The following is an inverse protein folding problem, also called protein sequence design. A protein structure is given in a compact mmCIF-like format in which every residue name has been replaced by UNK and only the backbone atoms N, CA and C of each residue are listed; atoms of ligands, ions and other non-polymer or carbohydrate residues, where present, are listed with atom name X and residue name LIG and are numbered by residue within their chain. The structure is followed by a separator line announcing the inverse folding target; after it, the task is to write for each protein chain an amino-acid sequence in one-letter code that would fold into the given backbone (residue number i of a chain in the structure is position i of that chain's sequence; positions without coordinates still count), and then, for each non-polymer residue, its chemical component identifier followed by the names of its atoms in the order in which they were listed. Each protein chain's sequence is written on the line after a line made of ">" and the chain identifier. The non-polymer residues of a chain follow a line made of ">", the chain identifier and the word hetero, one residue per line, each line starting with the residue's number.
data_IF_067508705490
#
_entry.id   IF_067508705490
#
_cell.length_a   1.000
_cell.length_b   1.000
_cell.length_c   1.000
_cell.angle_alpha   90.00
_cell.angle_beta   90.00
_cell.angle_gamma   90.00
#
_symmetry.space_group_name_H-M   'P 1'
#
loop_
_entity.id
_entity.type
_entity.pdbx_description
1 polymer ?
#
# COMPACT_ATOMS: atom_id res chain seq x y z
N UNK A 1 -38.71 68.81 4.31
CA UNK A 1 -37.21 68.51 3.98
C UNK A 1 -35.97 68.03 4.21
N UNK A 2 -36.12 66.72 4.42
CA UNK A 2 -34.78 65.94 4.17
C UNK A 2 -34.43 64.75 3.18
N UNK A 3 -33.41 64.80 2.45
CA UNK A 3 -33.48 64.27 1.39
C UNK A 3 -33.41 62.29 1.68
N UNK A 4 -33.61 61.57 1.40
CA UNK A 4 -33.44 60.21 1.82
C UNK A 4 -32.96 59.64 0.38
N UNK A 5 -31.14 59.62 0.25
CA UNK A 5 -30.37 59.19 -1.11
C UNK A 5 -30.88 57.85 -0.91
N UNK A 6 -30.98 56.97 -1.65
CA UNK A 6 -30.34 55.54 -2.08
C UNK A 6 -29.02 55.26 -2.16
N UNK A 7 -28.65 54.48 -1.25
CA UNK A 7 -27.43 53.81 -1.97
C UNK A 7 -27.55 52.02 -2.03
N UNK A 8 -27.88 51.71 -2.83
CA UNK A 8 -28.51 50.33 -3.62
C UNK A 8 -27.11 50.19 -4.71
N UNK A 9 -25.80 49.57 -4.68
CA UNK A 9 -25.17 48.99 -5.98
C UNK A 9 -23.70 49.19 -5.40
N UNK A 10 -23.09 48.54 -4.36
CA UNK A 10 -21.73 47.34 -4.39
C UNK A 10 -21.85 46.27 -4.89
N UNK A 11 -22.11 46.09 -6.20
CA UNK A 11 -21.22 44.67 -6.77
C UNK A 11 -19.86 44.26 -6.08
N UNK A 12 -19.92 43.44 -4.99
CA UNK A 12 -18.27 43.26 -5.01
C UNK A 12 -17.54 42.32 -6.20
N UNK A 13 -16.89 43.00 -6.77
CA UNK A 13 -16.19 42.26 -7.77
C UNK A 13 -15.15 41.42 -6.83
N UNK A 14 -15.41 40.07 -7.45
CA UNK A 14 -14.62 38.83 -6.54
C UNK A 14 -13.10 39.47 -7.18
N UNK A 15 -12.38 39.56 -6.72
CA UNK A 15 -10.61 39.59 -7.29
C UNK A 15 -10.10 38.24 -7.03
N UNK A 16 -8.99 38.15 -8.34
CA UNK A 16 -8.52 37.05 -8.95
C UNK A 16 -7.56 36.12 -7.51
N UNK A 17 -8.06 36.81 -5.98
CA UNK A 17 -7.46 36.33 -4.52
C UNK A 17 -8.69 35.36 -4.25
N UNK A 18 -9.60 36.36 -4.43
CA UNK A 18 -11.17 35.58 -3.93
C UNK A 18 -11.52 33.96 -4.73
N UNK A 19 -11.49 34.22 -5.78
CA UNK A 19 -11.62 33.30 -6.25
C UNK A 19 -10.68 32.24 -6.84
N UNK A 20 -8.71 32.51 -6.28
CA UNK A 20 -8.59 31.74 -5.30
C UNK A 20 -8.38 31.07 -4.29
N UNK A 21 -9.41 32.06 -3.02
CA UNK A 21 -9.57 31.29 -2.10
C UNK A 21 -11.33 30.56 -2.33
N UNK A 22 -11.63 30.55 -2.93
CA UNK A 22 -13.20 30.08 -3.46
C UNK A 22 -12.91 28.91 -4.28
N UNK A 23 -11.67 28.48 -5.38
CA UNK A 23 -11.64 28.02 -5.93
C UNK A 23 -10.68 26.57 -4.92
N UNK A 24 -11.48 25.53 -4.97
CA UNK A 24 -12.28 25.63 -4.12
C UNK A 24 -12.76 23.45 -4.20
N UNK A 25 -12.81 23.07 -3.01
CA UNK A 25 -13.69 21.93 -2.31
C UNK A 25 -13.46 20.86 -3.71
N UNK A 26 -12.57 20.21 -4.05
CA UNK A 26 -12.12 19.08 -4.00
C UNK A 26 -11.40 18.30 -3.08
N UNK A 27 -11.58 16.72 -2.68
CA UNK A 27 -10.49 16.33 -1.45
C UNK A 27 -10.22 16.63 -0.81
N UNK A 28 -10.66 16.82 0.24
CA UNK A 28 -9.67 16.56 1.67
C UNK A 28 -10.31 18.02 2.58
N UNK A 29 -10.65 18.87 2.28
CA UNK A 29 -11.19 19.82 3.29
C UNK A 29 -10.06 21.10 2.93
N UNK A 30 -8.63 21.04 2.31
CA UNK A 30 -7.96 22.14 1.63
C UNK A 30 -8.19 22.66 0.66
N UNK A 31 -7.94 24.25 0.31
CA UNK A 31 -8.14 25.10 -0.67
C UNK A 31 -7.20 24.57 -1.41
N UNK A 32 -6.94 24.91 -2.30
CA UNK A 32 -5.87 24.20 -3.80
C UNK A 32 -4.50 25.43 -3.13
N UNK A 33 -4.95 26.81 -2.62
CA UNK A 33 -3.75 26.88 -2.19
C UNK A 33 -3.26 26.64 -1.02
N UNK A 34 -3.89 26.05 -0.01
CA UNK A 34 -3.23 25.43 0.85
C UNK A 34 -2.39 23.87 0.77
N UNK A 35 -2.92 23.07 0.04
CA UNK A 35 -2.55 22.44 -0.85
C UNK A 35 -1.34 22.82 -1.49
N UNK A 36 -1.27 23.67 -2.67
CA UNK A 36 -0.32 24.11 -3.18
C UNK A 36 1.09 25.04 -1.87
N UNK A 37 0.79 25.12 -1.10
CA UNK A 37 1.72 25.93 0.15
C UNK A 37 1.95 24.61 1.25
N UNK A 38 1.24 23.26 0.89
CA UNK A 38 1.46 22.31 2.12
C UNK A 38 3.07 21.52 0.99
N UNK A 39 2.36 21.41 -0.49
CA UNK A 39 3.59 21.17 -1.38
C UNK A 39 4.54 21.75 -1.13
N UNK A 40 4.63 23.33 -1.84
CA UNK A 40 5.65 24.24 -1.74
C UNK A 40 6.47 23.98 0.01
N UNK A 41 6.16 24.06 0.57
CA UNK A 41 6.58 23.45 2.22
C UNK A 41 6.92 21.89 2.79
N UNK A 42 6.48 20.61 1.65
CA UNK A 42 6.47 19.35 1.54
C UNK A 42 8.31 19.09 0.79
N UNK A 43 7.96 20.28 0.04
CA UNK A 43 9.46 19.97 -1.15
C UNK A 43 9.01 19.04 -2.30
N UNK A 44 7.84 18.34 -2.23
CA UNK A 44 7.59 17.79 -2.99
C UNK A 44 7.65 18.26 -4.34
N UNK A 45 8.09 17.42 -5.24
CA UNK A 45 8.18 17.77 -7.01
C UNK A 45 7.20 16.71 -7.59
N UNK A 46 6.54 17.24 -8.44
CA UNK A 46 5.60 16.62 -8.83
C UNK A 46 5.80 15.72 -9.74
N UNK A 47 5.84 14.46 -9.75
CA UNK A 47 6.16 13.73 -10.53
C UNK A 47 5.23 12.23 -10.79
N UNK A 48 5.09 12.01 -12.13
CA UNK A 48 3.64 10.71 -12.41
C UNK A 48 4.40 10.01 -12.19
N UNK A 49 4.53 9.22 -10.98
CA UNK A 49 5.10 8.22 -10.56
C UNK A 49 3.81 7.57 -9.71
N UNK A 50 3.85 6.19 -9.72
CA UNK A 50 2.89 5.35 -8.91
C UNK A 50 3.51 4.20 -8.38
N UNK A 51 3.06 3.65 -6.74
CA UNK A 51 3.41 2.38 -5.92
C UNK A 51 2.41 1.70 -6.20
N UNK A 52 2.45 0.24 -6.26
CA UNK A 52 1.99 -1.26 -5.80
C UNK A 52 2.55 -1.52 -5.02
N UNK A 53 1.85 -2.15 -3.75
CA UNK A 53 2.40 -2.81 -3.08
C UNK A 53 1.51 -3.89 -2.77
N UNK A 54 2.55 -5.01 -3.16
CA UNK A 54 1.49 -6.33 -3.13
C UNK A 54 2.11 -6.44 -1.84
N UNK A 55 0.89 -6.49 -0.72
CA UNK A 55 1.67 -6.65 0.76
C UNK A 55 1.10 -8.64 0.96
N UNK A 56 2.19 -9.32 1.38
CA UNK A 56 1.83 -10.60 1.63
C UNK A 56 1.80 -10.62 3.33
N UNK A 57 0.29 -11.15 3.49
CA UNK A 57 0.33 -11.22 5.17
C UNK A 57 0.45 -12.13 5.46
N UNK A 58 0.87 -11.99 6.47
CA UNK A 58 1.49 -13.07 7.44
C UNK A 58 3.21 -13.50 7.71
N UNK A 59 3.74 -12.78 6.61
CA UNK A 59 5.29 -12.90 7.02
C UNK A 59 5.71 -13.88 6.24
N UNK A 60 5.88 -14.10 5.13
CA UNK A 60 6.65 -14.49 4.27
C UNK A 60 7.78 -15.18 4.73
N UNK A 61 8.39 -16.54 3.93
CA UNK A 61 9.36 -17.10 4.78
C UNK A 61 10.45 -16.82 3.50
N UNK A 62 11.48 -15.65 3.91
CA UNK A 62 12.51 -15.82 3.15
C UNK A 62 13.48 -16.79 2.86
N UNK A 63 13.62 -17.94 3.98
CA UNK A 63 13.96 -18.83 3.51
C UNK A 63 14.01 -19.99 2.60
N UNK A 64 12.40 -20.05 2.44
CA UNK A 64 11.40 -20.84 1.19
C UNK A 64 11.27 -19.89 0.14
N UNK A 65 11.88 -18.88 -0.09
CA UNK A 65 11.27 -18.00 -1.54
C UNK A 65 12.61 -16.87 -1.90
N UNK A 66 13.36 -16.45 -1.32
CA UNK A 66 14.21 -15.20 -2.35
C UNK A 66 15.81 -15.55 -1.08
N UNK A 67 15.99 -15.83 -0.47
CA UNK A 67 16.97 -16.07 0.80
C UNK A 67 17.51 -17.60 1.20
N UNK A 68 16.88 -18.47 0.75
CA UNK A 68 17.75 -19.68 0.39
C UNK A 68 18.87 -20.34 1.31
N UNK A 69 18.88 -21.38 1.84
CA UNK A 69 20.80 -21.53 2.85
C UNK A 69 20.75 -22.57 2.51
N UNK A 70 20.68 -23.53 1.12
CA UNK A 70 21.12 -25.03 0.50
C UNK A 70 22.43 -25.05 1.36
N UNK A 71 23.47 -24.89 1.61
CA UNK A 71 24.66 -25.27 2.48
C UNK A 71 24.09 -25.58 3.92
N UNK A 72 23.19 -24.58 4.62
CA UNK A 72 22.84 -25.06 5.90
C UNK A 72 22.05 -26.32 6.39
N UNK A 73 22.45 -26.58 7.43
CA UNK A 73 21.21 -27.35 8.11
C UNK A 73 20.68 -28.06 7.80
N UNK A 74 19.86 -29.10 7.69
CA UNK A 74 18.33 -29.70 6.98
C UNK A 74 17.30 -28.73 8.26
N UNK A 75 17.53 -28.89 9.15
CA UNK A 75 16.39 -27.64 9.99
C UNK A 75 16.60 -26.29 10.31
N UNK A 76 17.94 -26.01 9.23
CA UNK A 76 17.81 -24.73 8.48
C UNK A 76 17.23 -24.26 7.35
N UNK A 77 17.73 -24.99 6.49
CA UNK A 77 17.59 -25.11 4.82
C UNK A 77 16.43 -24.84 4.13
N UNK A 78 15.34 -25.63 5.39
CA UNK A 78 13.93 -25.93 4.57
C UNK A 78 13.97 -27.11 3.38
N UNK A 79 12.43 -27.27 3.61
CA UNK A 79 12.65 -28.59 2.49
C UNK A 79 12.59 -28.40 0.76
N UNK A 80 12.79 -27.13 0.82
CA UNK A 80 13.28 -26.97 -0.78
C UNK A 80 14.27 -26.47 -1.59
N UNK A 81 14.47 -27.05 -2.67
CA UNK A 81 15.72 -26.55 -2.97
C UNK A 81 15.90 -25.22 -4.05
N UNK A 82 16.95 -24.45 -4.18
CA UNK A 82 17.28 -23.31 -5.20
C UNK A 82 17.62 -23.57 -6.41
N UNK A 83 16.55 -22.95 -7.22
CA UNK A 83 17.44 -23.25 -8.64
C UNK A 83 17.73 -21.80 -8.97
N UNK A 84 18.48 -21.58 -9.85
CA UNK A 84 18.77 -20.70 -10.91
C UNK A 84 18.56 -19.66 -11.73
N UNK A 85 18.58 -18.61 -11.65
CA UNK A 85 17.33 -17.51 -12.78
C UNK A 85 18.40 -16.83 -13.92
N UNK A 86 18.08 -16.69 -14.39
CA UNK A 86 18.26 -15.65 -16.01
C UNK A 86 19.60 -14.74 -15.55
N UNK A 87 19.81 -14.29 -14.02
CA UNK A 87 20.65 -13.29 -13.55
C UNK A 87 21.93 -14.42 -12.76
N UNK A 88 22.75 -14.23 -13.02
CA UNK A 88 24.12 -15.11 -12.88
C UNK A 88 24.36 -14.31 -11.05
N UNK A 89 24.29 -15.69 -9.93
CA UNK A 89 24.50 -15.61 -8.64
C UNK A 89 23.08 -15.24 -7.70
N UNK A 90 21.89 -15.03 -8.82
CA UNK A 90 20.30 -15.16 -8.11
C UNK A 90 20.02 -16.08 -7.93
N UNK A 91 19.63 -16.53 -6.92
CA UNK A 91 18.72 -17.83 -7.26
C UNK A 91 17.82 -17.88 -6.57
N UNK A 92 16.10 -18.21 -6.32
CA UNK A 92 14.88 -18.39 -5.96
C UNK A 92 14.70 -20.02 -5.73
N UNK A 93 13.64 -20.04 -5.04
CA UNK A 93 12.84 -21.25 -4.64
C UNK A 93 12.36 -22.09 -5.88
N UNK A 94 12.78 -23.67 -5.86
CA UNK A 94 11.83 -24.32 -7.42
C UNK A 94 10.96 -24.09 -7.52
N UNK A 95 9.38 -23.56 -6.33
CA UNK A 95 8.65 -23.21 -6.91
C UNK A 95 8.43 -21.97 -7.26
N UNK A 96 8.83 -21.19 -7.70
CA UNK A 96 9.48 -19.78 -8.53
C UNK A 96 9.73 -20.00 -9.84
N UNK A 97 10.07 -21.12 -10.49
CA UNK A 97 10.73 -21.21 -11.84
C UNK A 97 9.99 -20.26 -13.11
N UNK A 98 9.09 -19.28 -12.75
CA UNK A 98 8.33 -17.69 -13.31
C UNK A 98 9.54 -16.71 -12.88
N UNK A 99 9.13 -16.83 -11.63
CA UNK A 99 10.90 -15.59 -11.36
C UNK A 99 11.75 -16.16 -11.76
N UNK A 100 12.46 -17.15 -11.69
CA UNK A 100 13.68 -17.70 -12.01
C UNK A 100 14.11 -16.98 -13.76
N UNK A 101 12.95 -16.85 -14.55
CA UNK A 101 13.32 -16.48 -15.81
C UNK A 101 13.13 -15.12 -16.23
N UNK A 102 13.06 -13.95 -15.32
CA UNK A 102 12.67 -12.73 -15.08
C UNK A 102 13.35 -11.86 -14.24
N UNK A 103 14.49 -13.01 -13.28
CA UNK A 103 15.04 -11.85 -12.66
C UNK A 103 15.87 -11.05 -12.86
N UNK A 104 16.27 -10.58 -14.26
CA UNK A 104 16.80 -9.45 -14.83
C UNK A 104 15.45 -8.27 -14.63
N UNK A 105 14.86 -8.52 -14.03
CA UNK A 105 13.45 -7.23 -14.33
C UNK A 105 12.91 -6.89 -12.99
N UNK A 106 13.80 -7.10 -11.68
CA UNK A 106 13.53 -7.27 -10.22
C UNK A 106 15.03 -6.82 -9.48
N UNK A 107 14.52 -6.82 -8.44
CA UNK A 107 16.02 -6.68 -7.70
C UNK A 107 15.61 -7.06 -6.50
N UNK A 108 16.14 -7.75 -5.40
CA UNK A 108 15.92 -8.78 -4.06
C UNK A 108 16.91 -7.81 -3.16
N UNK A 109 16.12 -7.26 -1.57
CA UNK A 109 16.55 -7.04 -1.03
C UNK A 109 16.30 -7.82 0.54
N UNK A 110 17.73 -8.80 0.94
CA UNK A 110 17.70 -9.60 1.52
C UNK A 110 18.11 -9.32 3.15
N UNK A 111 18.44 -8.01 3.46
CA UNK A 111 18.58 -7.28 4.79
C UNK A 111 17.58 -6.55 5.10
N UNK A 112 16.44 -6.69 5.32
CA UNK A 112 15.40 -5.62 5.90
C UNK A 112 15.02 -6.61 7.14
N UNK A 113 15.16 -5.53 8.29
CA UNK A 113 15.38 -5.99 9.38
C UNK A 113 15.06 -5.02 10.30
N UNK A 114 13.77 -5.90 11.82
CA UNK A 114 13.63 -4.67 12.58
C UNK A 114 12.82 -5.43 13.93
N UNK A 115 12.49 -4.52 14.79
CA UNK A 115 12.44 -5.19 16.06
C UNK A 115 10.89 -5.81 16.84
N UNK A 116 9.87 -5.82 15.73
CA UNK A 116 8.36 -6.65 16.41
C UNK A 116 8.43 -7.80 15.52
N UNK A 117 8.11 -8.75 16.25
CA UNK A 117 7.30 -9.94 15.89
C UNK A 117 6.22 -10.69 16.22
N UNK A 118 5.35 -9.64 16.03
CA UNK A 118 3.56 -9.65 16.72
C UNK A 118 3.05 -8.87 14.94
N UNK A 119 2.49 -9.31 14.65
CA UNK A 119 1.53 -9.47 13.16
C UNK A 119 1.04 -7.79 13.02
N UNK A 120 0.47 -7.68 14.19
CA UNK A 120 -0.49 -5.79 14.44
C UNK A 120 1.08 -5.32 15.12
N UNK A 121 2.16 -4.88 15.86
CA UNK A 121 3.34 -4.32 15.84
C UNK A 121 3.91 -4.12 14.31
N UNK A 122 4.44 -5.51 13.90
CA UNK A 122 5.35 -5.48 12.57
C UNK A 122 4.38 -5.11 11.16
N UNK A 123 3.16 -5.25 10.97
CA UNK A 123 2.26 -4.00 10.41
C UNK A 123 2.71 -2.56 10.47
N UNK A 124 2.54 -2.28 11.52
CA UNK A 124 3.10 -0.82 12.02
C UNK A 124 4.04 -0.08 11.66
N UNK A 125 5.27 -1.29 11.99
CA UNK A 125 6.54 -0.96 12.12
C UNK A 125 7.06 -0.67 10.52
N UNK A 126 6.67 -1.50 9.77
CA UNK A 126 7.03 -2.09 7.92
C UNK A 126 6.32 -0.46 7.45
N UNK A 127 4.50 -0.54 7.85
CA UNK A 127 4.02 -0.04 7.12
C UNK A 127 4.44 1.96 7.62
N UNK A 128 4.61 2.49 8.76
CA UNK A 128 4.84 3.68 9.19
C UNK A 128 5.72 3.97 9.63
N UNK A 129 7.47 2.81 9.84
CA UNK A 129 8.15 2.75 10.44
C UNK A 129 8.19 2.50 12.37
N UNK A 130 7.39 2.86 12.60
CA UNK A 130 6.90 3.53 13.85
C UNK A 130 6.42 2.12 14.42
N UNK A 131 7.11 1.18 15.41
CA UNK A 131 6.15 0.12 16.20
C UNK A 131 5.59 0.19 17.22
N UNK A 132 6.17 0.36 18.55
CA UNK A 132 5.54 0.36 19.71
C UNK A 132 4.49 1.20 20.02
N UNK A 133 3.49 1.63 20.59
CA UNK A 133 2.50 2.08 21.26
C UNK A 133 2.82 2.81 22.63
N UNK A 134 3.23 3.82 23.04
CA UNK A 134 3.16 3.89 24.34
C UNK A 134 2.09 3.51 25.15
N UNK A 135 2.49 2.59 26.36
CA UNK A 135 1.60 1.73 27.48
C UNK A 135 0.67 2.84 27.70
N UNK A 136 -0.90 2.48 27.78
CA UNK A 136 -1.67 3.63 28.05
C UNK A 136 -2.40 4.68 26.97
N UNK A 137 -2.01 4.60 25.68
CA UNK A 137 -2.64 5.19 24.48
C UNK A 137 -3.76 4.82 23.90
N UNK A 138 -4.67 5.12 23.44
CA UNK A 138 -5.68 4.45 22.30
C UNK A 138 -4.88 4.75 21.15
N UNK A 139 -6.04 4.11 19.99
CA UNK A 139 -5.78 4.05 18.42
C UNK A 139 -5.38 5.50 18.09
N UNK A 140 -5.33 6.94 18.69
CA UNK A 140 -5.44 8.15 18.50
C UNK A 140 -3.66 8.17 18.71
N UNK A 141 -3.18 7.10 19.24
CA UNK A 141 -1.37 7.40 19.17
C UNK A 141 -0.56 6.39 18.23
N UNK A 142 -1.50 5.98 16.74
CA UNK A 142 -0.88 5.62 15.95
C UNK A 142 -0.20 6.45 15.19
N UNK A 143 1.01 6.40 14.20
CA UNK A 143 1.42 6.81 13.12
C UNK A 143 0.85 6.49 12.00
N UNK A 144 0.84 7.68 11.52
CA UNK A 144 -0.22 7.04 9.80
C UNK A 144 0.46 6.37 8.86
N UNK A 145 0.32 5.36 8.39
CA UNK A 145 0.63 4.08 7.30
C UNK A 145 1.17 5.13 5.79
N UNK A 146 2.13 4.35 5.34
CA UNK A 146 1.94 4.89 3.96
C UNK A 146 1.50 5.51 2.68
N UNK A 147 0.21 4.79 2.84
CA UNK A 147 -1.02 5.46 2.25
C UNK A 147 -1.60 6.04 2.06
N UNK A 148 -1.68 6.70 3.55
CA UNK A 148 -2.28 7.47 4.27
C UNK A 148 -1.29 8.79 4.08
N UNK A 149 -0.12 8.65 4.40
CA UNK A 149 0.68 9.75 3.46
C UNK A 149 0.40 10.06 2.27
N UNK A 150 0.37 9.30 1.35
CA UNK A 150 0.85 9.41 -0.14
C UNK A 150 -0.91 10.12 -0.46
N UNK A 151 -2.08 9.69 0.27
CA UNK A 151 -3.25 10.09 0.40
C UNK A 151 -3.13 11.80 0.93
N UNK A 152 -2.58 11.71 1.86
CA UNK A 152 -2.97 13.52 2.37
C UNK A 152 -1.70 14.14 1.31
N UNK A 153 -0.41 13.96 0.89
CA UNK A 153 0.40 14.60 0.38
C UNK A 153 0.32 14.84 -1.14
N UNK A 154 -0.24 13.63 -1.89
CA UNK A 154 -0.29 13.81 -3.08
C UNK A 154 -1.34 13.98 -3.80
N UNK A 155 -1.86 14.35 -5.10
CA UNK A 155 -3.16 14.92 -5.93
C UNK A 155 -2.95 13.46 -7.10
N UNK A 156 -4.21 13.02 -7.41
CA UNK A 156 -4.40 12.47 -8.51
C UNK A 156 -5.45 12.99 -9.38
N UNK A 157 -5.77 12.74 -10.96
CA UNK A 157 -6.96 12.75 -11.58
C UNK A 157 -8.32 13.03 -10.42
N UNK A 158 -9.20 13.93 -11.38
CA UNK A 158 -10.23 14.32 -10.45
C UNK A 158 -11.53 12.76 -10.85
N UNK A 159 -11.93 12.65 -9.34
CA UNK A 159 -12.59 11.18 -9.48
C UNK A 159 -11.76 10.15 -9.48
N UNK A 160 -10.53 10.33 -8.74
CA UNK A 160 -9.74 9.01 -8.06
C UNK A 160 -9.18 9.66 -6.69
N UNK A 161 -8.95 8.97 -6.11
CA UNK A 161 -7.70 9.18 -4.66
C UNK A 161 -6.55 9.18 -4.97
N UNK A 162 -5.88 10.07 -4.27
CA UNK A 162 -4.54 9.66 -4.57
C UNK A 162 -3.53 8.35 -4.13
N UNK A 163 -4.76 7.71 -2.79
CA UNK A 163 -4.08 6.24 -2.55
C UNK A 163 -5.15 5.34 -2.40
N UNK A 164 -5.15 4.13 -2.74
CA UNK A 164 -6.71 3.38 -2.25
C UNK A 164 -5.99 1.67 -2.59
N UNK A 165 -6.84 1.42 -1.96
CA UNK A 165 -6.65 -0.03 -1.15
C UNK A 165 -7.46 -1.35 -2.33
N UNK A 166 -7.34 -2.67 -2.36
CA UNK A 166 -8.27 -3.71 -3.10
C UNK A 166 -7.86 -4.91 -2.33
N UNK A 167 -9.49 -5.64 -2.56
CA UNK A 167 -9.29 -6.57 -1.83
C UNK A 167 -9.34 -6.90 -0.57
N UNK A 168 -9.11 -7.74 -0.23
CA UNK A 168 -9.50 -8.23 1.47
C UNK A 168 -8.15 -7.73 2.01
N UNK A 169 -7.61 -6.74 1.91
CA UNK A 169 -6.67 -5.91 2.77
C UNK A 169 -6.92 -5.97 4.44
N UNK A 170 -8.24 -5.79 5.22
CA UNK A 170 -8.41 -5.74 6.40
C UNK A 170 -8.59 -7.58 6.83
N UNK A 171 -8.06 -8.14 7.78
CA UNK A 171 -7.76 -9.05 8.16
C UNK A 171 -8.67 -9.40 9.73
N UNK A 172 -8.22 -8.82 10.32
CA UNK A 172 -8.26 -8.89 11.52
C UNK A 172 -9.04 -7.21 12.03
N UNK A 173 -9.63 -6.57 11.25
CA UNK A 173 -10.22 -4.83 11.90
C UNK A 173 -9.17 -4.34 10.47
N UNK A 174 -9.53 -2.56 11.23
CA UNK A 174 -9.65 -1.54 10.54
C UNK A 174 -7.52 -1.59 10.57
N UNK A 175 -7.19 -1.93 11.22
CA UNK A 175 -5.73 -1.46 11.95
C UNK A 175 -4.78 -2.72 11.07
N UNK A 176 -4.99 -3.79 10.69
CA UNK A 176 -4.63 -4.63 10.08
C UNK A 176 -4.44 -4.39 8.57
N UNK A 177 -5.21 -3.74 7.88
CA UNK A 177 -5.30 -3.18 6.26
C UNK A 177 -3.80 -2.67 6.23
N UNK A 178 -2.99 -3.32 5.40
CA UNK A 178 -1.54 -2.98 4.83
C UNK A 178 -1.91 -1.56 4.09
N UNK A 179 -1.07 -0.50 4.88
CA UNK A 179 -0.89 1.09 4.55
C UNK A 179 -1.96 1.69 4.13
N UNK A 180 -3.13 1.57 4.57
CA UNK A 180 -4.51 1.82 4.98
C UNK A 180 -4.57 3.62 6.16
N UNK A 181 -4.25 2.78 6.97
CA UNK A 181 -4.73 3.84 8.63
C UNK A 181 -4.34 5.19 8.73
N UNK A 182 -4.92 5.87 8.62
CA UNK A 182 -4.79 7.03 9.10
C UNK A 182 -3.85 7.65 10.27
N UNK A 183 -3.27 6.84 11.43
CA UNK A 183 -3.01 6.92 12.15
C UNK A 183 -3.55 8.15 13.53
N UNK A 184 -2.43 8.67 14.02
CA UNK A 184 -3.09 10.35 14.88
C UNK A 184 -3.92 10.98 13.98
N UNK A 185 -4.08 10.61 12.57
CA UNK A 185 -4.53 12.21 11.69
C UNK A 185 -6.17 12.13 11.55
N UNK A 186 -6.41 13.27 11.14
CA UNK A 186 -8.18 13.02 10.58
C UNK A 186 -8.26 11.96 9.52
N UNK A 187 -9.49 11.19 10.25
CA UNK A 187 -10.08 9.89 9.07
C UNK A 187 -9.99 10.26 7.62
N UNK A 188 -10.31 11.84 6.99
CA UNK A 188 -10.55 12.06 5.90
C UNK A 188 -8.74 11.65 5.05
N UNK A 189 -7.74 11.26 5.88
CA UNK A 189 -6.72 11.16 5.18
C UNK A 189 -6.41 9.09 5.35
N UNK A 190 -7.43 8.68 5.58
CA UNK A 190 -7.68 7.21 5.46
C UNK A 190 -8.03 6.57 3.98
N UNK A 191 -7.28 5.52 3.80
CA UNK A 191 -7.21 5.33 2.21
C UNK A 191 -8.20 4.50 1.90
N UNK A 192 -9.24 4.89 1.06
CA UNK A 192 -10.02 3.60 0.78
C UNK A 192 -10.20 2.55 0.20
N UNK A 193 -10.77 1.60 0.99
CA UNK A 193 -10.67 0.10 0.61
C UNK A 193 -11.64 -0.14 -0.64
N UNK A 194 -11.36 -0.70 -1.75
CA UNK A 194 -12.75 -1.04 -2.29
C UNK A 194 -12.58 -3.24 -2.61
N UNK A 195 -13.38 -3.74 -2.10
CA UNK A 195 -13.84 -4.89 -1.95
C UNK A 195 -14.37 -5.47 -3.00
N UNK A 196 -14.14 -6.65 -3.39
CA UNK A 196 -14.70 -7.73 -5.23
C UNK A 196 -15.06 -6.85 -5.97
N UNK A 197 -14.30 -5.88 -6.46
CA UNK A 197 -14.93 -4.86 -7.79
C UNK A 197 -15.84 -3.76 -7.47
N UNK A 198 -16.20 -3.30 -8.44
CA UNK A 198 -17.26 -2.60 -9.00
C UNK A 198 -18.44 -3.41 -9.32
N UNK A 199 -18.09 -4.13 -9.21
CA UNK A 199 -19.62 -5.38 -10.00
C UNK A 199 -21.21 -5.02 -9.81
N UNK A 200 -20.80 -4.28 -8.37
CA UNK A 200 -21.93 -4.12 -7.64
C UNK A 200 -22.57 -2.42 -7.81
N UNK A 201 -21.32 -1.58 -8.14
CA UNK A 201 -21.37 0.09 -7.91
C UNK A 201 -21.61 0.80 -9.11
N UNK A 202 -22.82 0.18 -10.10
CA UNK A 202 -23.49 0.74 -10.86
C UNK A 202 -24.68 1.75 -10.08
N UNK A 203 -24.44 2.77 -10.50
CA UNK A 203 -25.83 3.61 -9.45
C UNK A 203 -27.36 2.94 -10.24
N UNK A 204 -27.92 1.80 -9.24
CA UNK A 204 -29.62 1.52 -9.83
C UNK A 204 -29.87 2.72 -9.42
N UNK A 205 -29.83 3.93 -8.92
CA UNK A 205 -30.82 5.37 -8.51
C UNK A 205 -29.92 6.18 -9.91
N UNK A 206 -30.58 6.83 -10.58
CA UNK A 206 -30.34 8.16 -11.27
C UNK A 206 -29.65 9.24 -10.17
N UNK A 207 -28.64 9.61 -11.39
CA UNK A 207 -27.81 10.36 -10.21
C UNK A 207 -28.24 11.73 -9.63
N UNK A 208 -30.18 12.25 -10.16
CA UNK A 208 -30.40 13.51 -9.77
C UNK A 208 -30.94 13.16 -8.68
N UNK A 209 -31.39 12.00 -8.81
CA UNK A 209 -31.96 11.31 -7.20
C UNK A 209 -30.66 10.96 -6.05
N UNK A 210 -29.60 10.83 -6.63
CA UNK A 210 -28.98 10.46 -5.39
C UNK A 210 -28.71 12.14 -5.05
N UNK A 211 -28.80 13.23 -5.33
CA UNK A 211 -28.26 14.69 -5.30
C UNK A 211 -29.60 15.00 -4.44
N UNK A 212 -30.44 14.56 -4.15
CA UNK A 212 -31.95 15.16 -4.08
C UNK A 212 -31.50 14.25 -2.37
N UNK A 213 -31.44 12.84 -2.37
CA UNK A 213 -31.18 12.39 -1.38
C UNK A 213 -30.24 12.75 -0.13
N UNK A 214 -28.90 13.31 -1.01
CA UNK A 214 -27.65 14.28 -0.51
C UNK A 214 -28.22 15.18 0.39
N UNK A 215 -29.48 16.19 -0.51
CA UNK A 215 -29.41 17.74 0.27
C UNK A 215 -30.48 17.45 1.44
N UNK A 216 -30.93 16.19 1.62
CA UNK A 216 -31.65 15.98 2.86
C UNK A 216 -30.87 15.53 3.50
N UNK A 217 -30.18 14.66 3.10
CA UNK A 217 -29.26 13.95 4.70
C UNK A 217 -28.73 15.25 5.30
N UNK A 218 -27.76 15.77 3.84
CA UNK A 218 -26.70 17.07 4.51
C UNK A 218 -27.59 18.08 4.91
N UNK A 219 -29.23 18.29 5.03
CA UNK A 219 -30.36 18.80 6.25
C UNK A 219 -29.77 18.49 7.60
N UNK A 220 -30.27 16.91 7.17
CA UNK A 220 -30.35 16.55 8.53
C UNK A 220 -28.99 16.42 9.40
N UNK A 221 -27.71 16.44 8.95
CA UNK A 221 -26.40 16.31 9.67
C UNK A 221 -25.79 17.71 10.02
N UNK A 222 -26.47 18.89 9.30
CA UNK A 222 -26.46 20.25 9.84
C UNK A 222 -26.65 20.01 11.50
N UNK A 223 -27.68 19.61 11.62
CA UNK A 223 -28.00 19.36 13.28
C UNK A 223 -27.23 18.63 14.26
N UNK A 224 -26.67 17.46 13.28
CA UNK A 224 -25.67 16.56 14.42
C UNK A 224 -24.68 17.57 14.78
N UNK A 225 -23.39 18.41 13.27
CA UNK A 225 -22.13 18.75 13.33
C UNK A 225 -21.98 19.88 14.46
N UNK A 226 -23.33 20.69 15.05
CA UNK A 226 -22.84 21.28 15.50
C UNK A 226 -22.61 20.52 17.37
N UNK A 227 -22.50 19.08 16.89
CA UNK A 227 -22.56 18.27 18.90
C UNK A 227 -21.33 17.98 18.46
N UNK A 228 -20.66 17.03 17.57
CA UNK A 228 -19.31 16.97 16.66
C UNK A 228 -18.18 17.61 16.95
N UNK A 229 -17.13 17.64 18.42
CA UNK A 229 -16.12 17.81 18.48
C UNK A 229 -14.90 17.15 18.19
N UNK A 230 -15.13 15.80 17.29
CA UNK A 230 -14.61 14.95 16.71
C UNK A 230 -13.58 15.32 15.30
N UNK A 231 -14.44 15.84 14.42
CA UNK A 231 -14.18 15.97 13.31
C UNK A 231 -14.81 14.55 12.42
N UNK A 232 -15.43 13.61 13.01
CA UNK A 232 -15.63 12.24 12.33
C UNK A 232 -17.28 12.73 11.58
N UNK A 233 -18.16 13.08 12.12
CA UNK A 233 -19.04 13.43 11.32
C UNK A 233 -18.04 14.25 9.62
N UNK A 234 -17.43 15.36 9.86
CA UNK A 234 -17.05 16.16 8.56
C UNK A 234 -16.50 14.66 7.49
N UNK A 235 -15.16 14.18 8.37
CA UNK A 235 -14.82 13.05 7.47
C UNK A 235 -15.57 11.83 6.95
N UNK A 236 -16.39 11.83 7.37
CA UNK A 236 -18.27 10.67 6.89
C UNK A 236 -18.37 11.67 5.90
N UNK A 237 -19.02 12.23 6.01
CA UNK A 237 -18.95 13.57 4.74
C UNK A 237 -18.21 13.55 3.79
N UNK A 238 -17.30 13.86 3.70
CA UNK A 238 -16.32 13.81 2.87
C UNK A 238 -15.42 12.17 1.83
N UNK A 239 -15.79 11.47 2.63
CA UNK A 239 -16.15 9.55 2.22
C UNK A 239 -16.86 9.35 1.74
N UNK A 240 -18.04 9.94 1.68
CA UNK A 240 -19.49 10.01 1.33
C UNK A 240 -19.30 11.07 -0.22
N UNK A 241 -18.61 11.68 -0.14
CA UNK A 241 -18.54 12.73 -1.35
C UNK A 241 -17.32 11.85 -1.85
N UNK A 242 -15.93 11.73 -1.59
CA UNK A 242 -15.31 11.02 -2.46
C UNK A 242 -15.56 9.72 -2.98
N UNK A 243 -16.56 8.57 -2.57
CA UNK A 243 -16.96 7.83 -2.89
C UNK A 243 -17.97 8.21 -4.11
N UNK A 244 -18.82 8.84 -3.85
CA UNK A 244 -19.94 9.39 -5.25
C UNK A 244 -19.25 10.12 -6.68
N UNK A 245 -18.09 10.70 -5.90
CA UNK A 245 -16.81 11.10 -6.96
C UNK A 245 -16.38 10.13 -7.37
N UNK A 246 -16.00 8.99 -7.18
CA UNK A 246 -15.34 7.87 -7.79
C UNK A 246 -16.63 6.99 -8.48
N UNK A 247 -17.53 6.71 -7.82
CA UNK A 247 -18.50 6.39 -8.56
C UNK A 247 -19.34 6.76 -9.70
N UNK A 248 -19.13 8.40 -9.67
CA UNK A 248 -19.70 9.09 -11.08
C UNK A 248 -18.05 9.37 -12.03
N UNK A 249 -17.10 9.23 -12.32
CA UNK A 249 -15.91 9.16 -12.56
C UNK A 249 -16.37 8.19 -13.77
N UNK A 250 -16.39 8.25 -14.69
CA UNK A 250 -16.00 7.35 -15.65
C UNK A 250 -15.08 6.39 -15.86
N UNK A 251 -13.88 7.53 -15.03
CA UNK A 251 -12.23 7.01 -14.94
C UNK A 251 -12.18 5.63 -14.18
N UNK A 252 -12.93 5.86 -12.49
CA UNK A 252 -13.04 5.15 -11.99
C UNK A 252 -13.48 3.60 -12.75
N UNK A 253 -14.89 4.12 -12.86
CA UNK A 253 -15.69 2.70 -13.62
C UNK A 253 -14.60 1.98 -14.74
N UNK A 254 -13.90 2.80 -15.46
CA UNK A 254 -13.02 1.81 -16.48
C UNK A 254 -11.77 1.31 -16.15
N UNK A 255 -11.11 1.74 -14.80
CA UNK A 255 -10.11 1.32 -14.04
C UNK A 255 -11.21 -0.23 -13.39
N UNK A 256 -12.14 -0.04 -12.81
CA UNK A 256 -12.78 -1.15 -11.98
C UNK A 256 -12.97 -2.21 -13.09
N UNK A 257 -13.55 -2.03 -14.02
CA UNK A 257 -14.25 -2.95 -15.33
C UNK A 257 -13.39 -3.89 -16.17
N UNK A 258 -12.84 -5.33 -15.60
CA UNK A 258 -12.03 -5.74 -15.69
C UNK A 258 -12.71 -6.59 -17.44
N UNK A 259 -13.71 -6.84 -17.74
CA UNK A 259 -14.21 -6.95 -19.21
C UNK A 259 -13.74 -6.11 -20.22
N UNK A 260 -13.02 -4.58 -19.69
CA UNK A 260 -12.74 -4.16 -20.52
C UNK A 260 -11.36 -4.35 -21.24
N UNK A 261 -10.40 -5.19 -20.03
CA UNK A 261 -9.45 -6.00 -20.41
C UNK A 261 -9.07 -6.82 -21.27
N UNK A 262 -7.99 -7.37 -21.93
CA UNK A 262 -7.93 -8.31 -22.91
C UNK A 262 -8.29 -9.43 -22.14
N UNK A 263 -9.15 -10.10 -22.89
CA UNK A 263 -9.47 -11.61 -22.29
C UNK A 263 -8.04 -12.70 -22.29
N UNK A 264 -6.91 -12.66 -22.49
CA UNK A 264 -5.49 -13.48 -22.05
C UNK A 264 -4.68 -12.78 -21.15
N UNK A 265 -5.01 -11.17 -21.06
CA UNK A 265 -4.35 -10.67 -20.04
C UNK A 265 -4.73 -11.33 -18.14
N UNK A 266 -5.89 -11.04 -18.51
CA UNK A 266 -7.12 -11.54 -17.75
C UNK A 266 -6.63 -12.93 -17.25
N UNK A 267 -6.48 -13.82 -18.57
CA UNK A 267 -6.18 -15.23 -17.89
C UNK A 267 -4.66 -15.25 -17.15
N UNK A 268 -3.83 -14.48 -17.82
CA UNK A 268 -2.41 -14.42 -17.25
C UNK A 268 -2.17 -13.95 -15.68
N UNK A 269 -3.18 -13.57 -14.96
CA UNK A 269 -3.36 -12.70 -13.96
C UNK A 269 -4.28 -14.21 -12.92
N UNK A 270 -5.15 -15.14 -13.93
CA UNK A 270 -5.92 -16.04 -13.23
C UNK A 270 -7.38 -15.50 -12.30
N UNK A 271 -7.49 -16.04 -11.13
CA UNK A 271 -8.58 -15.67 -10.70
C UNK A 271 -8.18 -14.74 -9.48
N UNK A 272 -9.19 -15.18 -8.38
CA UNK A 272 -8.94 -14.42 -7.00
C UNK A 272 -8.37 -13.28 -6.50
N UNK A 273 -6.94 -13.14 -6.02
CA UNK A 273 -6.27 -11.74 -5.96
C UNK A 273 -5.73 -11.77 -7.01
N UNK A 274 -5.20 -12.90 -8.22
CA UNK A 274 -4.87 -12.22 -9.22
C UNK A 274 -5.61 -10.73 -10.00
N UNK A 275 -7.02 -10.90 -9.56
CA UNK A 275 -7.72 -9.90 -10.50
C UNK A 275 -7.67 -8.69 -9.65
N UNK A 276 -7.21 -9.09 -8.51
CA UNK A 276 -7.25 -7.77 -7.48
C UNK A 276 -6.13 -6.84 -8.25
N UNK A 277 -4.73 -7.59 -8.35
CA UNK A 277 -3.70 -7.44 -9.01
C UNK A 277 -3.83 -7.06 -10.11
N UNK A 278 -4.72 -7.26 -10.98
CA UNK A 278 -4.65 -6.70 -12.57
C UNK A 278 -5.69 -5.09 -12.06
N UNK A 279 -6.58 -5.27 -10.99
CA UNK A 279 -7.67 -3.93 -10.91
C UNK A 279 -6.29 -2.85 -10.27
N UNK A 280 -5.18 -3.60 -9.60
CA UNK A 280 -4.31 -2.34 -9.12
C UNK A 280 -3.62 -1.95 -10.15
N UNK A 281 -3.23 -2.86 -10.97
CA UNK A 281 -2.11 -2.12 -12.43
C UNK A 281 -3.40 -0.99 -13.07
N UNK A 282 -4.53 -1.36 -12.93
CA UNK A 282 -5.49 -0.54 -13.74
C UNK A 282 -5.84 0.92 -13.40
N UNK A 283 -5.81 0.58 -11.85
CA UNK A 283 -5.98 1.74 -11.61
C UNK A 283 -4.59 2.86 -10.99
N UNK A 284 -3.28 2.59 -11.36
CA UNK A 284 -1.96 3.01 -11.43
C UNK A 284 -2.25 3.84 -13.09
N UNK A 285 -2.71 3.23 -13.84
CA UNK A 285 -2.82 3.75 -15.31
C UNK A 285 -3.79 4.61 -15.22
N UNK A 286 -4.80 4.85 -14.20
CA UNK A 286 -6.04 5.85 -14.25
C UNK A 286 -5.44 6.85 -13.13
N UNK A 287 -4.63 6.64 -12.49
CA UNK A 287 -3.39 7.84 -12.18
C UNK A 287 -3.79 7.99 -10.28
N UNK A 288 -4.13 6.37 -9.97
CA UNK A 288 -3.45 6.43 -8.61
C UNK A 288 -2.69 6.25 -7.83
N UNK A 289 -1.73 7.12 -7.31
CA UNK A 289 -0.22 7.14 -6.82
C UNK A 289 -0.12 6.21 -5.98
N UNK A 290 -0.67 5.77 -5.28
CA UNK A 290 -0.20 4.63 -4.31
C UNK A 290 -0.82 3.38 -4.22
N UNK A 291 -1.25 2.09 -4.39
CA UNK A 291 -2.39 1.37 -4.35
C UNK A 291 -1.81 -0.17 -3.69
N UNK A 292 -2.46 -0.24 -2.71
CA UNK A 292 -2.23 -1.68 -2.09
C UNK A 292 -2.82 -2.70 -2.49
N UNK A 293 -2.65 -3.89 -2.32
CA UNK A 293 -3.15 -5.23 -2.78
C UNK A 293 -2.62 -6.33 -1.32
N UNK A 294 -3.51 -7.01 -0.99
CA UNK A 294 -2.97 -8.25 -0.28
C UNK A 294 -2.89 -9.35 -1.03
N UNK A 295 -1.83 -10.43 -1.34
CA UNK A 295 -1.36 -11.18 -1.81
C UNK A 295 -1.41 -12.29 -0.49
N UNK A 296 -3.12 -13.18 0.02
CA UNK A 296 -3.64 -14.04 0.44
C UNK A 296 -2.67 -15.40 0.67
N UNK A 297 -2.75 -15.86 1.78
CA UNK A 297 -1.82 -17.58 1.40
C UNK A 297 -2.95 -18.83 1.50
N UNK A 298 -3.69 -18.63 0.98
CA UNK A 298 -5.11 -19.54 0.76
C UNK A 298 -4.74 -20.66 0.00
N UNK A 299 -4.98 -21.97 0.29
CA UNK A 299 -4.95 -22.64 -0.84
C UNK A 299 -5.54 -23.68 -0.18
N UNK A 300 -6.07 -25.32 -0.64
CA UNK A 300 -6.88 -26.83 -0.56
C UNK A 300 -5.67 -27.16 -0.23
N UNK A 301 -4.68 -27.29 0.19
CA UNK A 301 -3.79 -28.64 0.76
C UNK A 301 -3.59 -28.05 1.92
N UNK A 302 -3.80 -27.30 2.49
CA UNK A 302 -3.13 -27.02 4.01
C UNK A 302 -3.93 -26.37 4.55
N UNK A 303 -4.77 -26.15 4.48
CA UNK A 303 -6.02 -24.79 4.49
C UNK A 303 -5.78 -24.04 5.27
N UNK A 304 -4.77 -23.26 4.59
CA UNK A 304 -3.97 -22.23 5.24
C UNK A 304 -4.62 -20.62 4.74
N UNK A 305 -4.41 -19.92 5.18
CA UNK A 305 -5.67 -18.29 4.82
C UNK A 305 -4.32 -17.45 4.69
N UNK A 306 -3.07 -17.85 5.15
CA UNK A 306 -1.98 -16.60 4.94
C UNK A 306 -1.07 -17.47 4.73
N UNK A 307 0.16 -16.17 5.07
CA UNK A 307 1.48 -17.23 5.19
C UNK A 307 1.72 -16.91 6.48
N UNK A 308 1.48 -16.96 7.58
CA UNK A 308 1.67 -17.51 8.76
C UNK A 308 1.97 -18.56 9.00
N UNK A 309 2.80 -19.32 8.71
CA UNK A 309 3.40 -20.72 8.79
C UNK A 309 4.19 -21.50 9.86
N UNK A 310 3.45 -21.11 10.88
CA UNK A 310 3.03 -22.10 12.14
C UNK A 310 3.12 -23.23 12.20
N UNK A 311 3.81 -24.69 12.66
CA UNK A 311 3.79 -25.85 12.97
C UNK A 311 2.43 -26.29 13.33
N UNK A 312 2.33 -25.05 14.29
CA UNK A 312 0.96 -24.97 15.59
C UNK A 312 -0.38 -24.89 14.53
N UNK A 313 -0.33 -24.13 13.38
CA UNK A 313 -1.41 -24.23 12.85
C UNK A 313 -1.40 -24.85 11.53
N UNK A 314 -0.97 -24.89 10.96
CA UNK A 314 -0.49 -26.21 9.52
C UNK A 314 0.64 -26.69 9.11
N UNK A 315 0.94 -27.21 8.14
CA UNK A 315 2.09 -27.82 7.63
C UNK A 315 2.60 -26.76 6.65
N UNK A 316 3.65 -26.18 7.03
CA UNK A 316 4.43 -24.84 6.02
C UNK A 316 4.89 -25.47 4.57
N UNK A 317 5.34 -27.04 4.61
CA UNK A 317 5.78 -27.39 3.33
C UNK A 317 4.48 -27.74 1.88
N UNK A 318 3.26 -28.61 2.78
CA UNK A 318 2.06 -28.54 1.92
C UNK A 318 1.72 -26.58 1.78
N UNK A 319 1.64 -25.93 2.31
CA UNK A 319 1.11 -24.58 2.65
C UNK A 319 1.62 -24.41 1.20
N UNK A 320 2.68 -24.39 0.89
CA UNK A 320 3.92 -23.47 0.07
C UNK A 320 3.94 -24.25 -1.31
N UNK A 321 3.77 -25.32 -1.26
CA UNK A 321 3.63 -25.82 -2.62
C UNK A 321 2.34 -26.03 -3.20
N UNK A 322 1.49 -25.07 -2.48
CA UNK A 322 0.18 -25.16 -2.76
C UNK A 322 -0.03 -23.63 -3.16
N UNK A 323 0.52 -22.45 -2.54
CA UNK A 323 0.38 -20.97 -2.97
C UNK A 323 1.82 -20.49 -3.85
N UNK A 324 2.88 -20.73 -3.91
CA UNK A 324 3.85 -20.49 -4.87
C UNK A 324 3.37 -20.54 -6.21
N UNK A 325 3.06 -21.64 -6.65
CA UNK A 325 3.10 -21.70 -7.97
C UNK A 325 1.92 -20.22 -8.78
N UNK A 326 0.97 -20.31 -7.92
CA UNK A 326 0.17 -19.23 -7.66
C UNK A 326 0.21 -17.52 -7.60
N UNK A 327 1.54 -17.49 -6.56
CA UNK A 327 2.36 -16.79 -6.33
C UNK A 327 3.10 -16.59 -7.37
N UNK A 328 3.65 -17.21 -7.84
CA UNK A 328 4.88 -17.38 -8.95
C UNK A 328 4.49 -16.42 -10.47
N UNK A 329 3.01 -17.18 -10.69
CA UNK A 329 2.32 -16.46 -11.67
C UNK A 329 2.18 -15.09 -11.55
N UNK A 330 1.44 -14.95 -10.76
CA UNK A 330 0.64 -13.32 -10.31
C UNK A 330 1.63 -12.15 -10.18
N UNK A 331 3.04 -12.73 -9.76
CA UNK A 331 4.16 -11.51 -9.58
C UNK A 331 4.49 -11.40 -10.46
N UNK A 332 4.96 -12.61 -11.03
CA UNK A 332 6.07 -12.85 -12.57
C UNK A 332 4.90 -11.60 -13.62
N UNK A 333 3.29 -11.77 -13.84
CA UNK A 333 2.74 -11.29 -14.71
C UNK A 333 2.71 -9.97 -14.86
N UNK A 334 2.18 -9.34 -13.26
CA UNK A 334 2.11 -8.37 -13.01
C UNK A 334 3.60 -7.57 -13.32
N UNK A 335 4.63 -7.94 -13.58
CA UNK A 335 6.24 -7.55 -13.83
C UNK A 335 5.84 -7.45 -15.22
N UNK A 336 5.57 -8.69 -15.83
CA UNK A 336 5.57 -8.45 -17.54
C UNK A 336 4.96 -7.31 -17.74
N UNK A 337 3.52 -6.98 -17.12
CA UNK A 337 2.32 -6.31 -18.19
C UNK A 337 3.30 -5.05 -17.38
N UNK A 338 3.53 -4.63 -16.59
CA UNK A 338 4.44 -3.38 -16.26
C UNK A 338 5.54 -3.34 -17.44
N UNK A 339 6.22 -3.87 -17.95
CA UNK A 339 6.69 -3.99 -19.15
C UNK A 339 6.76 -3.48 -20.26
N UNK A 340 5.77 -4.37 -20.66
CA UNK A 340 4.94 -4.58 -21.94
C UNK A 340 4.38 -3.60 -22.04
N UNK A 341 3.69 -2.51 -20.89
CA UNK A 341 2.73 -1.45 -20.90
C UNK A 341 3.52 0.23 -21.51
N UNK A 342 4.88 -0.65 -20.67
CA UNK A 342 5.70 0.40 -21.10
C UNK A 342 6.23 1.73 -19.31
N UNK A 343 5.01 1.18 -18.30
CA UNK A 343 5.09 1.69 -17.20
C UNK A 343 5.86 1.37 -15.94
N UNK A 344 6.83 0.47 -16.49
CA UNK A 344 7.79 -0.09 -15.53
C UNK A 344 8.68 1.10 -15.42
N UNK A 345 9.17 2.40 -15.64
CA UNK A 345 9.75 3.85 -15.69
C UNK A 345 8.84 4.55 -14.38
N UNK A 346 7.34 4.12 -14.61
CA UNK A 346 6.86 5.28 -13.78
C UNK A 346 6.03 4.43 -12.70
N UNK A 347 6.18 3.17 -12.54
CA UNK A 347 5.59 2.32 -11.26
C UNK A 347 6.20 1.66 -10.63
N UNK A 348 6.60 1.39 -9.32
CA UNK A 348 7.32 0.81 -8.51
C UNK A 348 6.47 0.03 -8.04
N UNK A 349 6.92 -1.21 -8.29
CA UNK A 349 5.92 -2.44 -7.35
C UNK A 349 7.16 -2.96 -6.20
N UNK A 350 6.30 -2.94 -4.80
CA UNK A 350 7.54 -3.29 -4.01
C UNK A 350 6.22 -4.74 -3.48
N UNK A 351 6.99 -6.34 -3.15
CA UNK A 351 6.41 -6.96 -3.11
C UNK A 351 7.24 -8.01 -1.23
N UNK A 352 6.60 -7.55 -0.24
CA UNK A 352 6.88 -8.21 1.03
C UNK A 352 5.59 -8.19 1.72
N UNK A 353 6.12 -8.53 3.59
CA UNK A 353 5.03 -8.89 4.32
C UNK A 353 5.63 -7.96 5.52
N UNK A 354 5.52 -8.36 6.61
CA UNK A 354 5.97 -7.46 7.95
C UNK A 354 6.87 -7.80 8.08
N UNK A 355 7.29 -9.15 8.44
CA UNK A 355 8.35 -9.77 8.75
C UNK A 355 8.82 -11.23 8.16
N UNK A 356 9.99 -11.98 8.44
CA UNK A 356 10.26 -13.05 8.23
C UNK A 356 10.28 -13.90 9.03
N UNK A 357 10.90 -15.17 8.97
CA UNK A 357 10.66 -16.13 9.60
C UNK A 357 11.51 -16.80 10.29
N UNK A 358 11.55 -17.42 11.27
CA UNK A 358 12.96 -18.39 12.16
C UNK A 358 13.52 -19.21 11.07
N UNK A 359 15.25 -18.78 11.44
CA UNK A 359 16.12 -19.25 10.56
C UNK A 359 15.61 -21.48 10.98
N UNK A 360 15.62 -21.55 12.26
CA UNK A 360 15.02 -23.19 12.77
C UNK A 360 13.97 -23.32 12.31
N UNK A 361 13.76 -24.45 11.99
CA UNK A 361 11.94 -25.01 11.67
C UNK A 361 12.05 -25.73 13.19
N UNK A 362 10.12 -25.57 13.24
CA UNK A 362 9.67 -25.69 13.89
C UNK A 362 9.27 -26.92 13.62
N UNK A 363 8.58 -28.27 14.69
CA UNK A 363 8.12 -29.68 14.53
C UNK A 363 7.18 -29.77 15.16
N UNK A 364 6.02 -29.77 15.05
CA UNK A 364 4.95 -30.60 15.62
C UNK A 364 3.75 -31.51 15.16
N UNK A 365 3.22 -32.24 16.16
CA UNK A 365 2.20 -33.29 15.25
C UNK A 365 2.58 -33.56 14.12
N UNK A 366 3.69 -33.92 13.32
CA UNK A 366 4.25 -34.10 12.43
C UNK A 366 4.19 -33.32 10.97
N UNK A 367 3.57 -31.98 11.41
CA UNK A 367 4.10 -30.95 10.35
C UNK A 367 5.42 -30.22 10.63
N UNK A 368 5.92 -29.79 10.11
CA UNK A 368 6.95 -28.42 10.05
C UNK A 368 6.55 -27.08 9.71
N UNK A 369 6.77 -26.21 10.71
CA UNK A 369 6.79 -24.28 10.42
C UNK A 369 7.92 -24.21 10.70
N UNK A 370 7.57 -22.38 10.57
CA UNK A 370 8.61 -21.26 11.99
C UNK A 370 7.98 -20.45 12.13
N UNK A 371 8.59 -19.98 12.97
CA UNK A 371 7.64 -18.45 14.12
C UNK A 371 7.82 -17.52 13.19
N UNK A 372 7.55 -16.17 13.77
CA UNK A 372 7.83 -14.69 13.33
C UNK A 372 9.25 -14.59 13.84
N UNK A 373 9.78 -14.00 12.84
CA UNK A 373 11.52 -13.46 12.35
C UNK A 373 11.89 -11.88 12.02
N UNK A 374 11.31 -10.64 12.72
CA UNK A 374 11.91 -9.84 12.09
C UNK A 374 13.00 -9.50 11.84
N UNK A 375 13.49 -10.13 12.39
CA UNK A 375 15.29 -9.74 12.51
C UNK A 375 16.32 -9.99 11.05
N UNK A 376 15.26 -10.66 10.18
CA UNK A 376 15.58 -10.94 8.67
C UNK A 376 14.33 -10.67 7.89
N UNK A 377 13.92 -9.91 6.58
CA UNK A 377 13.01 -10.72 6.14
C UNK A 377 13.59 -10.20 4.70
N UNK A 378 13.22 -10.75 3.17
CA UNK A 378 12.94 -10.28 1.70
C UNK A 378 11.81 -9.61 1.47
N UNK A 379 12.51 -8.67 0.53
CA UNK A 379 11.84 -7.71 -0.10
C UNK A 379 12.04 -8.26 -1.59
N UNK A 380 11.12 -7.86 -2.90
CA UNK A 380 11.19 -7.89 -3.89
C UNK A 380 10.56 -6.67 -4.63
N UNK A 381 11.72 -5.88 -5.48
CA UNK A 381 11.26 -4.48 -5.87
C UNK A 381 11.53 -4.54 -7.52
N UNK A 382 10.35 -3.77 -8.36
CA UNK A 382 10.48 -3.99 -9.66
C UNK A 382 9.58 -2.57 -10.51
N UNK A 383 10.08 -2.55 -11.63
CA UNK A 383 10.31 -1.38 -12.04
C UNK A 383 10.56 0.04 -11.50
N UNK A 384 9.79 1.45 -11.37
CA UNK A 384 10.12 2.46 -11.12
C UNK A 384 11.82 3.53 -11.38
N UNK A 385 11.87 2.65 -13.01
CA UNK A 385 13.68 3.10 -13.46
C UNK A 385 14.57 2.66 -12.52
N UNK A 386 13.97 1.69 -11.80
CA UNK A 386 15.32 1.51 -10.62
C UNK A 386 16.20 0.18 -11.49
N UNK A 387 17.52 0.35 -10.72
CA UNK A 387 18.62 -0.49 -11.02
C UNK A 387 17.64 -2.55 -10.85
N UNK A 388 17.52 -3.19 -11.69
CA UNK A 388 17.30 -4.41 -11.86
C UNK A 388 17.99 -5.14 -11.80
N UNK A 389 18.06 -6.89 -11.62
CA UNK A 389 18.84 -7.82 -11.36
C UNK A 389 19.76 -8.07 -10.81
N UNK A 390 19.54 -7.56 -9.72
CA UNK A 390 20.18 -7.57 -8.14
C UNK A 390 20.34 -7.86 -6.77
N UNK A 391 20.81 -7.80 -6.23
CA UNK A 391 20.58 -8.79 -4.64
C UNK A 391 21.04 -7.15 -3.86
N UNK A 392 20.60 -6.21 -2.94
CA UNK A 392 20.84 -5.89 -2.04
C UNK A 392 21.46 -6.27 -0.41
N UNK A 393 21.88 -6.63 0.04
CA UNK A 393 22.04 -6.42 1.06
C UNK A 393 22.51 -8.25 1.08
N UNK A 394 22.63 -9.01 2.40
CA UNK A 394 22.63 -10.35 2.65
C UNK A 394 22.61 -10.62 4.12
N UNK A 395 21.85 -11.85 4.55
CA UNK A 395 21.87 -12.21 5.72
C UNK A 395 23.43 -13.32 6.17
N UNK A 396 23.32 -13.68 7.43
CA UNK A 396 24.36 -14.79 7.67
C UNK A 396 23.68 -15.93 7.37
N UNK A 397 24.73 -16.65 7.75
CA UNK A 397 24.95 -17.51 6.88
C UNK A 397 24.02 -19.28 6.99
N UNK A 398 22.90 -18.58 7.92
CA UNK A 398 21.91 -19.04 8.82
C UNK A 398 20.38 -18.65 8.48
N UNK A 399 20.13 -17.01 7.36
CA UNK A 399 19.71 -16.47 7.33
C UNK A 399 18.99 -15.59 8.82
N UNK A 400 19.41 -15.48 9.74
CA UNK A 400 19.05 -15.56 11.04
C UNK A 400 19.06 -14.14 10.85
N UNK A 401 19.79 -12.95 10.31
CA UNK A 401 19.92 -11.44 10.63
C UNK A 401 20.78 -10.71 9.56
N UNK A 402 20.62 -9.61 8.93
CA UNK A 402 21.86 -9.06 8.44
C UNK A 402 23.23 -9.74 8.31
N UNK A 403 24.34 -9.87 7.27
CA UNK A 403 25.34 -9.74 7.72
C UNK A 403 26.29 -8.93 6.66
N UNK A 404 25.19 -7.92 5.75
CA UNK A 404 25.42 -7.20 5.16
C UNK A 404 24.70 -5.76 4.59
N UNK A 405 25.03 -4.50 5.14
CA UNK A 405 23.82 -3.85 4.18
C UNK A 405 22.42 -4.07 5.12
N UNK A 406 22.42 -3.94 6.17
CA UNK A 406 21.44 -3.51 7.16
C UNK A 406 20.01 -2.93 6.77
N UNK A 407 18.93 -2.94 6.36
CA UNK A 407 17.93 -1.66 6.38
C UNK A 407 17.39 -1.82 6.95
N UNK A 408 16.47 -1.28 7.21
CA UNK A 408 15.48 -0.72 8.02
C UNK A 408 13.98 -0.31 7.64
N UNK A 409 12.87 -0.78 7.81
CA UNK A 409 11.69 -0.46 7.47
C UNK A 409 11.58 1.61 7.21
N UNK A 410 12.47 2.07 8.00
CA UNK A 410 11.85 3.47 7.29
C UNK A 410 13.32 3.52 6.04
N UNK A 411 14.31 2.99 5.74
CA UNK A 411 14.66 2.98 4.61
C UNK A 411 13.94 2.81 3.27
N UNK A 412 13.16 1.71 3.74
CA UNK A 412 12.27 1.38 2.81
C UNK A 412 11.19 2.32 2.32
N UNK A 413 10.47 2.68 3.76
CA UNK A 413 9.61 4.36 3.21
C UNK A 413 10.34 5.45 2.75
N UNK A 414 11.36 5.77 3.10
CA UNK A 414 12.21 6.69 2.60
C UNK A 414 12.19 6.52 1.16
N UNK A 415 12.46 5.71 0.53
CA UNK A 415 12.54 5.06 -1.03
C UNK A 415 11.64 5.34 -1.41
N UNK A 416 9.89 4.65 -0.88
CA UNK A 416 8.61 5.12 -1.33
C UNK A 416 8.33 6.42 -1.68
N UNK A 417 8.89 7.30 -0.31
CA UNK A 417 8.56 8.87 -0.45
C UNK A 417 9.39 9.41 -1.64
N UNK A 418 10.47 9.38 -1.90
CA UNK A 418 11.44 10.05 -2.30
C UNK A 418 11.01 9.44 -3.93
N UNK A 419 10.23 8.26 -4.39
CA UNK A 419 9.85 7.72 -5.52
C UNK A 419 8.47 8.70 -6.19
N UNK A 420 7.35 8.65 -4.76
CA UNK A 420 6.45 9.37 -5.07
C UNK A 420 6.45 10.82 -5.16
N UNK A 421 8.02 11.45 -5.03
CA UNK A 421 8.34 12.96 -4.89
C UNK A 421 8.03 13.73 -3.65
N UNK A 422 7.59 12.56 -2.50
CA UNK A 422 7.64 13.60 -1.22
C UNK A 422 9.22 13.38 -0.40
N UNK A 423 9.56 14.74 0.05
CA UNK A 423 10.78 14.93 0.84
C UNK A 423 10.51 13.87 1.99
N UNK A 424 11.20 12.39 2.03
CA UNK A 424 11.24 11.73 3.23
C UNK A 424 11.34 12.25 4.71
N UNK A 425 12.42 13.40 4.56
CA UNK A 425 12.70 14.00 5.96
C UNK A 425 11.73 15.45 6.24
N UNK A 426 10.21 15.23 5.34
CA UNK A 426 9.11 16.41 6.02
C UNK A 426 8.61 16.38 7.19
N UNK A 427 8.12 17.03 7.97
CA UNK A 427 7.90 17.10 9.37
C UNK A 427 6.83 17.19 9.19
N UNK A 428 5.78 16.35 9.97
CA UNK A 428 4.61 16.88 10.39
C UNK A 428 3.92 17.18 11.71
N UNK A 429 2.93 18.19 12.02
CA UNK A 429 2.82 17.78 13.95
C UNK A 429 2.03 16.64 14.30
N UNK A 430 2.22 16.17 15.44
CA UNK A 430 1.38 15.14 15.91
C UNK A 430 0.24 15.83 16.21
N UNK A 431 -0.78 15.46 17.35
CA UNK A 431 -1.46 15.72 18.13
C UNK A 431 -1.39 16.72 18.96
N UNK A 432 0.13 16.97 19.83
CA UNK A 432 0.50 17.47 20.21
C UNK A 432 0.84 18.92 19.75
N UNK A 433 1.13 19.16 18.47
CA UNK A 433 1.67 19.94 18.00
C UNK A 433 2.89 19.28 17.46
N UNK A 434 3.69 18.73 18.05
CA UNK A 434 5.15 18.36 17.69
C UNK A 434 5.74 18.05 16.32
N UNK A 435 6.53 18.43 15.58
CA UNK A 435 6.96 18.04 14.52
C UNK A 435 7.65 16.67 14.29
N UNK A 436 6.88 15.60 13.64
CA UNK A 436 7.55 14.41 13.80
C UNK A 436 7.81 14.59 11.92
N UNK A 437 8.88 13.80 11.67
CA UNK A 437 9.64 12.80 10.80
C UNK A 437 8.62 12.47 9.79
N UNK A 438 8.44 11.94 8.83
CA UNK A 438 7.74 11.03 8.12
C UNK A 438 8.77 9.78 8.09
N UNK A 439 9.93 9.56 8.03
CA UNK A 439 10.63 8.53 8.45
C UNK A 439 12.26 9.30 8.86
N UNK A 440 12.76 8.34 9.63
CA UNK A 440 14.16 8.12 9.75
C UNK A 440 15.33 7.75 9.16
N UNK A 441 14.69 6.86 8.10
CA UNK A 441 16.03 6.22 6.88
C UNK A 441 15.97 7.11 5.62
N UNK A 442 16.87 6.48 5.33
CA UNK A 442 17.86 6.79 3.86
C UNK A 442 17.04 6.09 2.90
N UNK A 443 16.88 6.57 1.52
CA UNK A 443 16.32 5.97 0.62
C UNK A 443 17.21 4.86 0.19
N UNK A 444 17.21 3.79 -0.17
CA UNK A 444 18.16 2.54 -1.01
C UNK A 444 18.76 2.98 -1.97
N UNK A 445 20.06 3.80 -2.10
CA UNK A 445 20.41 4.83 -3.08
C UNK A 445 21.16 3.05 -4.37
N UNK A 446 20.87 1.71 -3.84
CA UNK A 446 21.78 1.04 -5.01
C UNK A 446 20.48 0.91 -6.20
N UNK A 447 19.34 0.84 -5.73
CA UNK A 447 18.19 1.08 -6.04
C UNK A 447 18.62 2.03 -7.57
N UNK A 448 18.70 3.09 -7.81
CA UNK A 448 19.56 4.15 -8.62
C UNK A 448 20.87 4.54 -9.04
#
# INVERSE_FOLDING_TARGET
>A
TMHLENDLTAARTFGRRDVLRSGFLGLGGLTLGQTLRLQAESGTTPKDTSVILLFVHGGPSHLETYDMKPLANTDIRGPFEPIRTNVPGIEVCEHLPKHAKIADKFSLIRSCTHDEADHFAGHRRFLSGFGKLKPGTGYESFYPQVGAVANRLLTAPAGMPPAMAVGGVVVNGPDYAAGVSEGYWNPVYRVPIVNGGLANASLTVAADRLQDRRSLQTGLDRLRRNIDGSGMMSALDTFDQQAVEILMSGRAEHAFNLNLEDPRTREKYGDGYGQEVLTARRLVEAGVRFVTVRAPGSNALSKSYDWDDHAVNWDMQASMIGRLPKYDQIVTTLIEDLYDRGLSENVLLIVTGEFGRTPRLEFKDGKIGRDHWPSAMSILVSGGGIKTGQVIGATDAIGARPSQRPLDPHDILATIYQFLGIDPHLHLPDPQGRPIALTSGTPVAELW
#
